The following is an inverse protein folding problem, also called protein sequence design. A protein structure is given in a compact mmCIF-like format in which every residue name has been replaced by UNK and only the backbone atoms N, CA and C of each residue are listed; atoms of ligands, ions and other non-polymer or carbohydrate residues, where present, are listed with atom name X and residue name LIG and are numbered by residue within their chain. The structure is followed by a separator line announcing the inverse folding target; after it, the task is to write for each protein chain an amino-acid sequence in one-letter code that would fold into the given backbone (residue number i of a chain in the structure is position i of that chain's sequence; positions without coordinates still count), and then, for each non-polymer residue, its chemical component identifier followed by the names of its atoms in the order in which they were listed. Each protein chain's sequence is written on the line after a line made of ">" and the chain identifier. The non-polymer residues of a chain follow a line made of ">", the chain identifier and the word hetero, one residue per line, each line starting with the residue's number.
data_IF_953518669752
#
_entry.id   IF_953518669752
#
_cell.length_a   1.000
_cell.length_b   1.000
_cell.length_c   1.000
_cell.angle_alpha   90.00
_cell.angle_beta   90.00
_cell.angle_gamma   90.00
#
_symmetry.space_group_name_H-M   'P 1'
#
loop_
_entity.id
_entity.type
_entity.pdbx_description
1 polymer ?
#
# COMPACT_ATOMS: atom_id res chain seq x y z
N UNK A 1 5.22 -16.33 18.18
CA UNK A 1 4.31 -16.32 17.78
C UNK A 1 4.46 -14.93 17.04
N UNK A 2 4.42 -14.82 16.10
CA UNK A 2 4.25 -13.33 15.01
C UNK A 2 3.12 -13.14 14.62
N UNK A 3 2.20 -12.17 14.73
CA UNK A 3 1.12 -11.37 14.59
C UNK A 3 0.80 -10.66 12.95
N UNK A 4 0.51 -11.15 12.23
CA UNK A 4 0.05 -10.89 10.70
C UNK A 4 -1.76 -9.69 10.39
N UNK A 5 -1.51 -9.35 9.86
CA UNK A 5 -2.33 -8.93 9.32
C UNK A 5 -3.38 -9.37 8.06
N UNK A 6 -4.47 -9.51 8.00
CA UNK A 6 -5.37 -9.48 6.94
C UNK A 6 -6.15 -8.92 6.27
N UNK A 7 -5.42 -8.25 4.90
CA UNK A 7 -5.92 -7.78 4.12
C UNK A 7 -7.29 -7.81 3.24
N UNK A 8 -8.50 -7.07 2.67
CA UNK A 8 -9.29 -7.61 2.40
C UNK A 8 -8.73 -6.67 0.62
N UNK A 9 -8.67 -8.15 -0.22
CA UNK A 9 -8.62 -7.71 -1.80
C UNK A 9 -9.71 -7.94 -2.21
N UNK A 10 -9.71 -6.82 -3.43
CA UNK A 10 -10.41 -6.78 -4.85
C UNK A 10 -9.52 -7.65 -5.81
N UNK A 11 -10.25 -8.30 -6.81
CA UNK A 11 -10.15 -9.01 -8.16
C UNK A 11 -10.31 -7.54 -9.24
N UNK A 12 -9.49 -7.06 -10.01
CA UNK A 12 -10.09 -5.87 -10.54
C UNK A 12 -9.46 -6.43 -11.65
N UNK A 13 -10.40 -6.30 -13.05
CA UNK A 13 -10.58 -7.06 -14.27
C UNK A 13 -10.61 -5.07 -15.20
N UNK A 14 -9.49 -4.98 -16.12
CA UNK A 14 -9.26 -3.49 -16.61
C UNK A 14 -9.32 -3.86 -18.30
N UNK A 15 -10.47 -3.43 -18.90
CA UNK A 15 -10.00 -3.10 -19.90
C UNK A 15 -9.85 -1.60 -20.45
N UNK A 16 -8.68 -1.96 -21.28
CA UNK A 16 -7.36 -0.52 -21.85
C UNK A 16 -7.43 -0.82 -23.03
N UNK A 17 -7.05 0.27 -23.95
CA UNK A 17 -6.17 0.14 -25.21
C UNK A 17 -4.86 0.08 -25.05
N UNK A 18 -4.51 -0.45 -26.04
CA UNK A 18 -2.69 -0.67 -25.92
C UNK A 18 -1.71 0.40 -26.20
N UNK A 19 -2.42 1.72 -26.50
CA UNK A 19 -1.60 2.92 -25.92
C UNK A 19 -1.65 4.00 -24.65
N UNK A 20 -2.64 3.18 -23.73
CA UNK A 20 -2.63 3.55 -22.20
C UNK A 20 -1.88 2.23 -21.47
N UNK A 21 -1.88 1.35 -22.15
CA UNK A 21 -1.56 -0.37 -21.01
C UNK A 21 -0.12 0.19 -20.40
N UNK A 22 0.95 0.72 -20.61
CA UNK A 22 1.72 1.45 -19.68
C UNK A 22 1.14 2.65 -18.37
N UNK A 23 0.23 3.23 -18.93
CA UNK A 23 -0.22 3.85 -17.61
C UNK A 23 -0.98 2.95 -16.75
N UNK A 24 -2.02 1.80 -17.34
CA UNK A 24 -2.66 1.24 -16.09
C UNK A 24 -1.31 0.90 -15.25
N UNK A 25 -0.17 -0.21 -16.22
CA UNK A 25 1.19 -0.74 -14.97
C UNK A 25 1.39 0.20 -13.74
N UNK A 26 1.13 1.44 -14.49
CA UNK A 26 1.82 2.83 -13.44
C UNK A 26 0.91 2.64 -12.32
N UNK A 27 -0.13 3.10 -12.36
CA UNK A 27 -1.31 2.83 -11.66
C UNK A 27 -1.19 1.48 -10.78
N UNK A 28 -1.18 0.51 -11.07
CA UNK A 28 -1.51 -0.42 -10.43
C UNK A 28 -0.01 -1.17 -9.48
N UNK A 29 0.25 -0.90 -10.29
CA UNK A 29 1.76 -0.83 -9.08
C UNK A 29 2.32 0.03 -8.48
N UNK A 30 1.78 1.29 -8.75
CA UNK A 30 1.80 2.38 -7.22
C UNK A 30 1.10 2.03 -6.03
N UNK A 31 0.06 1.66 -6.72
CA UNK A 31 -1.13 0.52 -5.73
C UNK A 31 -1.03 -0.59 -5.16
N UNK A 32 0.07 -1.12 -5.59
CA UNK A 32 0.76 -2.61 -5.07
C UNK A 32 -0.40 -3.77 -5.43
N UNK A 33 -0.90 -3.15 -6.20
CA UNK A 33 -1.27 -4.63 -7.51
C UNK A 33 -0.74 -5.69 -8.20
N UNK A 34 -0.65 -7.00 -7.98
CA UNK A 34 -0.62 -7.24 -8.51
C UNK A 34 -1.39 -7.80 -9.56
N UNK A 35 -0.59 -8.18 -10.97
CA UNK A 35 -1.18 -8.56 -12.12
C UNK A 35 -1.00 -9.55 -12.15
N UNK A 36 -2.22 -10.84 -12.81
CA UNK A 36 -2.48 -12.36 -12.78
C UNK A 36 -2.06 -12.63 -13.91
N UNK A 37 -2.84 -11.66 -14.64
CA UNK A 37 -2.60 -11.89 -16.46
C UNK A 37 -3.05 -10.88 -17.31
N UNK A 38 -3.05 -11.34 -18.46
CA UNK A 38 -3.20 -10.19 -20.07
C UNK A 38 -3.92 -10.68 -20.43
N UNK A 39 -4.85 -10.77 -20.95
CA UNK A 39 -5.89 -11.24 -22.57
C UNK A 39 -5.76 -10.08 -23.74
N UNK A 40 -5.69 -10.30 -24.84
CA UNK A 40 -5.98 -10.12 -25.63
C UNK A 40 -7.51 -10.37 -26.64
N UNK A 41 -8.26 -9.14 -26.33
CA UNK A 41 -9.82 -9.37 -26.89
C UNK A 41 -9.32 -9.87 -28.41
N UNK A 42 -9.39 -10.78 -29.13
CA UNK A 42 -9.28 -11.53 -30.19
C UNK A 42 -10.71 -10.60 -31.75
N UNK A 43 -9.97 -9.80 -32.48
CA UNK A 43 -10.57 -9.22 -33.02
C UNK A 43 -11.24 -7.59 -32.82
N UNK A 44 -10.48 -7.48 -31.51
CA UNK A 44 -10.40 -5.39 -31.16
C UNK A 44 -9.03 -5.39 -30.32
N UNK A 45 -9.32 -4.10 -30.46
CA UNK A 45 -7.90 -3.72 -30.02
C UNK A 45 -7.36 -3.15 -28.65
N UNK A 46 -8.44 -3.61 -28.01
CA UNK A 46 -8.68 -3.61 -26.10
C UNK A 46 -7.84 -5.22 -25.81
N UNK A 47 -7.16 -5.03 -24.54
CA UNK A 47 -6.68 -5.95 -23.59
C UNK A 47 -8.00 -5.99 -22.52
N UNK A 48 -7.62 -7.15 -22.24
CA UNK A 48 -8.12 -7.04 -20.84
C UNK A 48 -7.18 -8.06 -19.59
N UNK A 49 -6.61 -6.89 -18.59
CA UNK A 49 -5.84 -7.31 -17.68
C UNK A 49 -6.83 -7.99 -16.55
N UNK A 50 -6.67 -8.81 -15.98
CA UNK A 50 -6.13 -9.19 -14.79
C UNK A 50 -5.38 -9.28 -13.52
N UNK A 51 -6.15 -8.49 -12.40
CA UNK A 51 -5.12 -8.04 -11.31
C UNK A 51 -5.94 -8.34 -9.95
N UNK A 52 -4.91 -8.03 -8.89
CA UNK A 52 -5.42 -7.96 -7.28
C UNK A 52 -4.66 -6.73 -6.89
N UNK A 53 -5.49 -5.96 -6.11
CA UNK A 53 -5.29 -5.03 -5.24
C UNK A 53 -5.79 -5.21 -3.47
N UNK A 54 -5.06 -4.26 -3.24
CA UNK A 54 -5.27 -4.68 -1.74
C UNK A 54 -6.59 -3.24 -1.16
N UNK A 55 -8.09 -3.46 -0.38
CA UNK A 55 -8.82 -2.61 -0.85
C UNK A 55 -8.48 -1.65 0.17
N UNK A 56 -7.56 -1.26 0.88
CA UNK A 56 -6.38 -0.11 1.51
C UNK A 56 -6.15 0.65 0.51
N UNK A 57 -5.61 0.05 -0.01
CA UNK A 57 -4.75 1.05 -1.65
C UNK A 57 -5.78 1.29 -2.85
N UNK A 58 -6.88 0.73 -2.94
CA UNK A 58 -7.56 0.98 -3.77
C UNK A 58 -8.72 2.19 -4.02
N UNK A 59 -8.47 3.10 -2.46
CA UNK A 59 -9.20 4.27 -2.26
C UNK A 59 -9.24 5.33 -3.62
N UNK A 60 -9.50 5.83 -4.64
CA UNK A 60 -9.48 6.55 -5.37
C UNK A 60 -8.72 5.77 -6.81
N UNK A 61 -8.77 4.72 -6.56
CA UNK A 61 -8.31 4.30 -8.16
C UNK A 61 -9.06 4.11 -9.36
N UNK A 62 -10.22 3.64 -9.65
CA UNK A 62 -10.91 4.33 -10.70
C UNK A 62 -10.52 5.36 -10.91
N UNK A 63 -10.91 6.33 -10.24
CA UNK A 63 -10.75 8.20 -10.96
C UNK A 63 -9.20 8.45 -10.97
N UNK A 64 -8.08 7.69 -10.47
CA UNK A 64 -6.71 8.17 -11.15
C UNK A 64 -6.60 6.99 -12.23
N UNK A 65 -7.45 6.12 -12.31
CA UNK A 65 -7.17 5.37 -13.59
C UNK A 65 -7.49 6.05 -15.12
N UNK A 66 -8.80 6.46 -14.51
CA UNK A 66 -9.58 7.13 -15.89
C UNK A 66 -8.78 8.29 -16.12
N UNK A 67 -8.73 9.37 -15.22
CA UNK A 67 -7.28 10.62 -15.25
C UNK A 67 -6.23 10.03 -16.05
N UNK A 68 -4.99 9.71 -15.61
CA UNK A 68 -4.41 9.22 -16.91
C UNK A 68 -4.51 8.49 -17.82
N UNK A 69 -5.67 7.92 -17.94
CA UNK A 69 -5.60 7.23 -19.66
C UNK A 69 -6.42 7.80 -20.36
N UNK A 70 -7.26 9.62 -19.75
CA UNK A 70 -7.99 9.80 -20.07
C UNK A 70 -8.73 9.45 -20.57
N UNK A 71 -9.81 8.24 -20.05
CA UNK A 71 -11.26 7.64 -19.68
C UNK A 71 -10.96 6.03 -20.75
N UNK A 72 -9.76 6.09 -21.72
CA UNK A 72 -9.58 4.99 -22.28
C UNK A 72 -9.35 3.34 -21.49
N UNK A 73 -9.42 3.30 -19.82
CA UNK A 73 -9.32 2.68 -19.18
C UNK A 73 -10.01 2.52 -18.26
N UNK A 74 -11.27 0.85 -18.06
CA UNK A 74 -11.74 0.74 -17.02
C UNK A 74 -11.58 -0.07 -16.16
N UNK A 75 -11.77 0.33 -14.77
CA UNK A 75 -11.18 -0.44 -13.98
C UNK A 75 -13.24 -1.19 -13.22
N UNK A 76 -13.14 -2.41 -13.12
CA UNK A 76 -13.60 -3.58 -12.59
C UNK A 76 -13.42 -3.69 -11.86
N UNK A 77 -14.01 -3.56 -10.20
CA UNK A 77 -13.00 -3.97 -8.83
C UNK A 77 -14.44 -5.19 -8.41
N UNK A 78 -14.43 -6.49 -7.97
CA UNK A 78 -14.59 -7.52 -7.34
C UNK A 78 -13.93 -7.79 -5.95
N UNK A 79 -15.24 -8.27 -4.94
CA UNK A 79 -14.35 -8.36 -3.52
C UNK A 79 -13.78 -10.15 -4.04
N UNK A 80 -12.47 -10.36 -3.68
CA UNK A 80 -12.36 -11.58 -3.60
C UNK A 80 -12.14 -12.07 -2.37
N UNK A 81 -11.83 -11.58 -1.30
CA UNK A 81 -11.50 -12.08 0.14
C UNK A 81 -10.65 -11.60 1.03
N UNK A 82 -10.06 -12.15 1.51
CA UNK A 82 -8.46 -11.48 2.53
C UNK A 82 -7.58 -12.66 2.24
N UNK A 83 -6.14 -11.87 2.41
CA UNK A 83 -5.34 -12.46 1.95
C UNK A 83 -4.12 -11.96 3.37
N UNK A 84 -3.07 -13.04 3.57
CA UNK A 84 -2.01 -12.62 4.92
C UNK A 84 -1.35 -11.40 4.41
N UNK A 85 -0.95 -10.50 4.98
CA UNK A 85 0.33 -9.39 4.59
C UNK A 85 1.67 -10.26 5.28
N UNK A 86 1.72 -10.88 4.64
CA UNK A 86 3.06 -11.15 5.17
C UNK A 86 4.88 -9.85 5.99
N UNK A 87 4.49 -9.24 6.55
CA UNK A 87 5.25 -8.35 7.74
C UNK A 87 4.34 -8.28 8.63
N UNK A 88 4.76 -8.34 10.00
CA UNK A 88 4.53 -8.36 10.85
C UNK A 88 4.60 -6.49 11.39
N UNK A 89 3.57 -5.96 12.24
CA UNK A 89 3.27 -4.71 12.53
C UNK A 89 4.41 -4.64 13.25
N UNK A 90 4.54 -5.60 14.49
CA UNK A 90 5.62 -4.91 15.50
C UNK A 90 7.14 -5.48 15.41
N UNK A 91 7.27 -5.22 14.20
CA UNK A 91 9.02 -5.52 14.00
C UNK A 91 9.63 -4.50 14.03
N UNK A 92 10.28 -5.04 15.13
CA UNK A 92 11.74 -3.85 15.54
C UNK A 92 12.68 -4.46 15.29
N UNK A 93 14.12 -3.42 14.85
CA UNK A 93 15.34 -4.08 14.92
C UNK A 93 15.82 -4.10 16.37
N UNK A 94 16.30 -5.55 16.48
CA UNK A 94 16.61 -6.27 17.91
C UNK A 94 18.42 -6.25 17.38
N UNK A 95 18.77 -6.70 16.46
CA UNK A 95 20.67 -6.46 16.38
C UNK A 95 21.07 -5.40 15.69
N UNK A 96 22.28 -5.18 15.51
CA UNK A 96 22.79 -4.11 15.21
C UNK A 96 22.87 -4.62 13.54
N UNK A 97 23.15 -5.57 13.41
CA UNK A 97 23.10 -6.44 11.96
C UNK A 97 21.73 -5.12 10.95
N UNK A 98 20.37 -5.69 11.59
CA UNK A 98 19.06 -5.48 11.56
C UNK A 98 18.52 -3.56 11.49
N UNK A 99 19.52 -3.51 12.60
CA UNK A 99 19.71 -1.56 12.35
C UNK A 99 19.80 -1.07 11.31
N UNK A 100 21.26 -1.74 10.86
CA UNK A 100 22.24 -1.13 9.81
C UNK A 100 20.95 -1.41 8.87
N UNK A 101 20.48 -2.64 8.53
CA UNK A 101 19.93 -3.09 7.51
C UNK A 101 18.36 -1.97 7.46
N UNK A 102 18.33 -1.98 8.38
CA UNK A 102 16.87 -0.48 8.51
C UNK A 102 17.60 0.74 7.90
N UNK A 103 18.57 1.22 8.18
CA UNK A 103 19.69 2.42 7.80
C UNK A 103 19.07 3.45 8.78
N UNK A 104 19.93 4.17 9.00
CA UNK A 104 20.40 5.51 9.85
C UNK A 104 19.40 6.05 10.32
N UNK A 105 17.94 6.33 9.42
CA UNK A 105 16.88 7.46 9.34
C UNK A 105 15.33 6.03 9.41
N UNK A 106 15.52 5.25 9.67
CA UNK A 106 14.13 4.44 9.58
C UNK A 106 13.76 4.58 7.84
N UNK A 107 14.71 4.46 7.04
CA UNK A 107 14.09 5.05 5.90
C UNK A 107 12.77 3.91 5.35
N UNK A 108 12.72 2.78 5.41
CA UNK A 108 11.89 1.55 5.78
C UNK A 108 10.64 1.85 6.51
N UNK A 109 9.68 2.65 5.90
CA UNK A 109 8.14 2.55 6.39
C UNK A 109 7.88 1.02 6.53
N UNK A 110 7.01 0.49 7.75
CA UNK A 110 6.41 -0.97 7.78
C UNK A 110 4.91 -0.64 7.35
N UNK A 111 4.97 -0.86 6.28
CA UNK A 111 3.51 -0.93 5.81
C UNK A 111 2.25 -1.32 6.68
N UNK A 112 2.47 -2.69 7.17
CA UNK A 112 1.48 -3.52 8.01
C UNK A 112 1.19 -2.28 9.78
N UNK A 113 2.32 -1.55 9.83
CA UNK A 113 2.30 -1.18 11.60
C UNK A 113 1.48 0.21 10.30
N UNK A 114 2.00 0.67 9.78
CA UNK A 114 0.64 2.00 8.92
C UNK A 114 -0.83 1.59 8.96
N UNK A 115 -0.68 0.42 8.14
CA UNK A 115 -2.74 0.20 8.16
C UNK A 115 -3.06 0.02 9.12
N UNK A 116 -1.98 -0.70 10.10
CA UNK A 116 -3.03 -1.15 11.67
C UNK A 116 -2.59 0.61 12.51
N UNK A 117 -2.31 1.45 12.27
CA UNK A 117 -2.32 2.65 13.12
C UNK A 117 -3.18 3.30 12.90
N UNK A 118 -3.49 3.44 11.74
CA UNK A 118 -4.70 4.52 10.62
C UNK A 118 -5.75 4.05 11.12
N UNK A 119 -6.20 2.55 11.14
CA UNK A 119 -7.49 1.58 11.82
C UNK A 119 -7.53 2.40 13.45
N UNK A 120 -6.23 2.07 14.19
CA UNK A 120 -6.26 2.41 15.67
C UNK A 120 -6.58 3.50 16.15
N UNK A 121 -5.98 4.93 14.96
CA UNK A 121 -6.59 6.55 15.26
C UNK A 121 -7.70 6.20 14.78
N UNK A 122 -8.51 5.82 14.17
CA UNK A 122 -9.44 5.94 13.98
C UNK A 122 -10.57 5.42 15.01
N UNK A 123 -10.25 4.60 15.91
CA UNK A 123 -10.89 3.60 16.38
C UNK A 123 -11.04 4.20 18.11
N UNK A 124 -9.88 4.92 17.84
CA UNK A 124 -9.86 6.05 19.35
C UNK A 124 -8.65 5.16 20.26
N UNK A 125 -7.95 4.40 19.77
CA UNK A 125 -7.15 3.00 20.39
C UNK A 125 -5.88 3.66 20.53
N UNK A 126 -4.91 3.46 21.46
CA UNK A 126 -3.13 4.12 21.85
C UNK A 126 -3.28 3.82 20.95
N UNK A 127 -1.88 4.41 20.14
CA UNK A 127 -1.16 4.25 19.02
C UNK A 127 0.68 4.45 20.08
N UNK A 128 1.57 3.64 19.37
CA UNK A 128 3.09 3.94 20.16
C UNK A 128 2.94 5.18 18.80
N UNK A 129 3.15 5.94 19.16
CA UNK A 129 3.48 7.31 18.68
C UNK A 129 4.66 7.75 19.17
N UNK A 130 6.15 7.72 18.70
CA UNK A 130 6.64 8.98 19.55
C UNK A 130 6.99 10.25 19.62
N UNK A 131 6.32 10.67 20.35
CA UNK A 131 5.69 12.54 20.36
C UNK A 131 7.09 12.48 19.85
N UNK A 132 7.85 12.84 21.40
CA UNK A 132 9.31 13.19 21.43
C UNK A 132 10.51 11.88 21.41
N UNK A 133 11.75 12.20 20.84
CA UNK A 133 12.83 11.40 20.55
C UNK A 133 13.76 11.36 21.79
N UNK A 134 14.12 12.51 21.93
CA UNK A 134 15.16 12.94 23.16
C UNK A 134 14.23 13.67 24.05
N UNK A 135 13.29 13.16 25.48
CA UNK A 135 12.64 14.05 25.99
C UNK A 135 13.89 14.70 27.17
N UNK A 136 14.70 13.78 27.48
CA UNK A 136 15.50 14.32 28.55
C UNK A 136 16.10 15.79 27.94
N UNK A 137 16.54 16.45 26.69
CA UNK A 137 16.98 17.79 26.17
C UNK A 137 16.20 18.64 26.74
N UNK A 138 14.97 18.90 27.10
CA UNK A 138 14.07 19.52 27.10
C UNK A 138 14.53 20.37 28.22
N UNK A 139 15.74 20.72 29.31
CA UNK A 139 16.38 21.78 30.07
C UNK A 139 17.34 22.22 29.36
N UNK A 140 17.63 23.30 29.03
CA UNK A 140 18.50 23.93 28.53
C UNK A 140 18.47 25.71 29.27
N UNK A 141 17.20 26.25 29.73
CA UNK A 141 17.29 27.54 30.28
C UNK A 141 18.24 27.49 31.36
N UNK A 142 19.46 27.90 31.33
CA UNK A 142 19.99 28.27 32.27
C UNK A 142 18.91 29.67 32.82
N UNK A 143 18.65 29.35 34.54
CA UNK A 143 17.95 30.52 35.13
C UNK A 143 18.89 31.83 35.08
N UNK A 144 18.06 32.75 34.68
CA UNK A 144 18.67 33.57 34.81
C UNK A 144 18.55 34.44 36.23
#
# INVERSE_FOLDING_TARGET
>A
WSPRLMLAMYTCEIQATNEVLGKVYNVLSKRRGQILGEEMKEGSSFYTIEAMIPIVESFGFADEMRKKTSGNAHPQLLFKGFEILDINPFWKPKTTEELEDLGEKADKENLAKKYMDAVRKRKGLAVEELVVTHGEKQSTLKSK
#
